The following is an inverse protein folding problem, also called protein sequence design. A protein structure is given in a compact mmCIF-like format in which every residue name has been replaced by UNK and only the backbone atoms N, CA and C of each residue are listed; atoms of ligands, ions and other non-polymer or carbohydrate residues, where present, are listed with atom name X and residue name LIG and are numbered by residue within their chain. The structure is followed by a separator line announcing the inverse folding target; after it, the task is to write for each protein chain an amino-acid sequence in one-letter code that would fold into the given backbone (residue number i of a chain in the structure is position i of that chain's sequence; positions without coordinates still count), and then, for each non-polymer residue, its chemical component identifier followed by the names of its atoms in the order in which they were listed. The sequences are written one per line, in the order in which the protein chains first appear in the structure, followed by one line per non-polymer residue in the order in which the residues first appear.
data_IF_002634161153
#
_entry.id   IF_002634161153
#
_cell.length_a   1.000
_cell.length_b   1.000
_cell.length_c   1.000
_cell.angle_alpha   90.00
_cell.angle_beta   90.00
_cell.angle_gamma   90.00
#
_symmetry.space_group_name_H-M   'P 1'
#
loop_
_entity.id
_entity.type
_entity.pdbx_description
1 polymer ?
#
# COMPACT_ATOMS: atom_id res chain seq x y z
N UNK A 1 -2.02 13.42 14.53
CA UNK A 1 -3.58 13.07 15.01
C UNK A 1 -3.65 11.91 15.21
N UNK A 2 -4.10 11.90 15.92
CA UNK A 2 -4.81 10.12 16.21
C UNK A 2 -6.02 9.56 15.44
N UNK A 3 -5.79 8.87 14.65
CA UNK A 3 -6.86 8.32 14.88
C UNK A 3 -8.00 7.95 15.48
N UNK A 4 -9.37 8.29 14.73
CA UNK A 4 -10.59 7.52 15.60
C UNK A 4 -10.86 5.84 16.05
N UNK A 5 -11.22 5.68 16.93
CA UNK A 5 -11.71 4.40 16.90
C UNK A 5 -12.37 3.67 15.80
N UNK A 6 -13.45 4.17 15.09
CA UNK A 6 -14.10 4.04 13.68
C UNK A 6 -13.19 4.27 12.66
N UNK A 7 -12.27 5.24 12.22
CA UNK A 7 -11.44 4.94 11.16
C UNK A 7 -10.75 3.69 11.61
N UNK A 8 -10.02 3.61 12.62
CA UNK A 8 -8.41 2.00 12.58
C UNK A 8 -9.94 1.02 12.59
N UNK A 9 -10.65 0.97 13.16
CA UNK A 9 -11.75 -0.72 12.66
C UNK A 9 -12.10 -0.61 11.01
N UNK A 10 -12.31 0.51 10.44
CA UNK A 10 -12.83 0.61 9.57
C UNK A 10 -11.17 0.22 8.30
N UNK A 11 -10.28 1.17 8.69
CA UNK A 11 -9.10 0.91 8.47
C UNK A 11 -8.64 -0.72 8.06
N UNK A 12 -9.09 -1.20 9.26
CA UNK A 12 -8.48 -2.58 9.28
C UNK A 12 -9.47 -3.59 8.73
N UNK A 13 -10.44 -3.56 8.58
CA UNK A 13 -11.44 -4.09 7.41
C UNK A 13 -11.09 -3.83 6.12
N UNK A 14 -11.10 -3.20 6.07
CA UNK A 14 -10.47 -2.91 4.48
C UNK A 14 -8.99 -3.10 4.10
N UNK A 15 -8.22 -3.36 5.01
CA UNK A 15 -6.48 -3.59 4.58
C UNK A 15 -7.10 -5.35 4.77
N UNK A 16 -7.60 -5.96 5.60
CA UNK A 16 -8.19 -7.49 5.25
C UNK A 16 -8.14 -8.08 3.92
N UNK A 17 -9.18 -7.02 3.13
CA UNK A 17 -10.18 -7.32 2.44
C UNK A 17 -9.69 -6.98 0.87
N UNK A 18 -8.69 -5.88 1.12
CA UNK A 18 -7.58 -5.61 -0.03
C UNK A 18 -6.78 -6.73 -0.89
N UNK A 19 -5.85 -7.06 0.29
CA UNK A 19 -4.99 -8.04 0.38
C UNK A 19 -5.37 -9.22 -0.73
N UNK A 20 -6.96 -9.82 0.36
CA UNK A 20 -7.47 -10.59 -0.53
C UNK A 20 -7.92 -10.51 -2.06
N UNK A 21 -8.60 -9.49 -1.88
CA UNK A 21 -8.79 -9.11 -3.71
C UNK A 21 -7.63 -9.14 -4.76
N UNK A 22 -6.85 -8.50 -4.11
CA UNK A 22 -5.53 -8.03 -4.65
C UNK A 22 -5.06 -9.62 -5.26
N UNK A 23 -5.10 -10.78 -4.46
CA UNK A 23 -4.57 -12.13 -4.80
C UNK A 23 -6.11 -12.81 -5.99
N UNK A 24 -7.34 -12.48 -5.48
CA UNK A 24 -7.88 -12.75 -6.54
C UNK A 24 -7.90 -11.86 -8.33
N UNK A 25 -7.67 -10.81 -8.06
CA UNK A 25 -7.36 -10.23 -9.18
C UNK A 25 -6.09 -10.46 -9.83
N UNK A 26 -4.91 -10.98 -9.59
CA UNK A 26 -3.67 -11.32 -9.79
C UNK A 26 -3.22 -10.19 -9.83
N UNK A 27 -3.36 -9.78 -9.02
CA UNK A 27 -2.45 -8.32 -8.72
C UNK A 27 -1.32 -8.38 -7.46
N UNK A 28 -1.27 -9.08 -6.67
CA UNK A 28 -0.42 -9.86 -6.18
C UNK A 28 0.96 -10.15 -6.52
N UNK A 29 1.01 -10.33 -7.23
CA UNK A 29 2.33 -10.45 -7.84
C UNK A 29 2.39 -9.71 -9.62
N UNK A 30 3.26 -9.04 -9.63
CA UNK A 30 3.03 -8.60 -10.99
C UNK A 30 4.41 -8.18 -11.56
N UNK A 31 4.99 -8.36 -12.35
CA UNK A 31 6.55 -8.54 -13.13
C UNK A 31 7.80 -9.68 -12.67
N UNK A 32 7.12 -10.79 -11.79
CA UNK A 32 7.39 -11.34 -11.31
C UNK A 32 8.29 -11.13 -9.43
N UNK A 33 7.54 -9.71 -9.42
CA UNK A 33 7.72 -9.73 -8.19
C UNK A 33 6.71 -9.46 -7.14
N UNK A 34 6.48 -8.97 -5.87
CA UNK A 34 5.26 -9.35 -5.07
C UNK A 34 4.42 -8.04 -5.05
N UNK A 35 3.53 -7.79 -4.54
CA UNK A 35 2.45 -6.70 -4.00
C UNK A 35 1.98 -6.72 -2.96
N UNK A 36 1.66 -6.34 -2.07
CA UNK A 36 0.49 -6.36 -0.85
C UNK A 36 0.74 -4.75 -0.36
N UNK A 37 -0.59 -4.77 0.10
CA UNK A 37 -1.27 -3.87 1.07
C UNK A 37 -0.34 -3.68 2.11
N UNK A 38 0.00 -2.84 2.29
CA UNK A 38 1.11 -2.32 4.04
C UNK A 38 0.48 -1.99 5.11
N UNK A 39 -0.50 -0.93 4.71
CA UNK A 39 -0.90 -0.32 5.74
C UNK A 39 -2.61 0.58 4.78
N UNK A 40 -3.53 0.81 5.58
CA UNK A 40 -4.94 1.42 4.90
C UNK A 40 -4.99 2.33 6.08
N UNK A 41 -4.94 3.95 5.68
CA UNK A 41 -5.88 4.75 6.51
C UNK A 41 -6.96 5.44 5.80
N UNK A 42 -7.99 5.71 6.30
CA UNK A 42 -9.24 6.59 6.25
C UNK A 42 -8.96 7.61 6.79
N UNK A 43 -9.69 8.78 5.97
CA UNK A 43 -9.63 10.10 6.36
C UNK A 43 -11.12 10.34 7.10
N UNK A 44 -10.75 10.86 8.53
CA UNK A 44 -12.21 11.40 9.57
C UNK A 44 -13.30 11.20 9.17
N UNK A 45 -13.59 11.71 7.90
CA UNK A 45 -14.97 12.13 7.51
C UNK A 45 -15.30 10.57 6.75
N UNK A 46 -14.40 9.24 6.97
CA UNK A 46 -14.74 8.50 6.32
C UNK A 46 -14.83 8.00 4.80
N UNK A 47 -14.63 9.79 3.71
CA UNK A 47 -14.89 9.71 2.58
C UNK A 47 -13.36 9.12 1.80
N UNK A 48 -12.52 9.19 2.30
CA UNK A 48 -11.22 8.67 1.31
C UNK A 48 -10.46 7.70 2.41
N UNK A 49 -10.49 6.09 1.85
CA UNK A 49 -9.41 5.29 2.08
C UNK A 49 -8.01 5.34 1.29
N UNK A 50 -7.05 5.57 1.94
CA UNK A 50 -5.83 5.38 1.36
C UNK A 50 -4.65 4.09 1.56
N UNK A 51 -4.47 3.57 1.00
CA UNK A 51 -3.42 1.87 0.33
C UNK A 51 -2.67 2.07 0.04
N UNK A 52 -1.52 1.91 1.06
CA UNK A 52 0.08 1.94 0.75
C UNK A 52 0.10 0.46 0.34
N UNK A 53 1.24 0.62 -0.84
CA UNK A 53 1.34 -0.35 -1.64
C UNK A 53 3.02 -0.93 -1.18
N UNK A 54 2.96 -2.12 -0.93
CA UNK A 54 4.96 -2.62 -0.84
C UNK A 54 4.86 -2.89 -1.96
N UNK A 55 6.38 -2.94 -2.75
CA UNK A 55 6.17 -3.58 -3.87
C UNK A 55 7.79 -4.48 -3.54
N UNK A 56 7.83 -5.67 -3.87
CA UNK A 56 9.17 -6.42 -3.68
C UNK A 56 9.81 -6.83 -4.95
N UNK A 57 10.58 -7.14 -5.50
CA UNK A 57 11.59 -6.62 -6.37
C UNK A 57 10.43 -6.78 -7.79
N UNK A 58 9.79 -5.39 -7.83
CA UNK A 58 9.26 -5.37 -9.05
C UNK A 58 10.23 -4.11 -9.23
N UNK A 59 10.44 -4.43 -11.01
CA UNK A 59 11.73 -3.54 -11.71
C UNK A 59 10.80 -2.47 -11.63
N UNK A 60 9.51 -2.06 -12.29
CA UNK A 60 8.97 -0.70 -12.21
C UNK A 60 7.59 -0.60 -11.28
N UNK A 61 8.19 0.24 -10.53
CA UNK A 61 6.84 0.67 -9.51
C UNK A 61 5.82 1.37 -10.11
N UNK A 62 6.21 2.35 -10.90
CA UNK A 62 5.29 3.34 -11.30
C UNK A 62 4.17 2.81 -12.22
N UNK A 63 4.83 1.74 -13.05
CA UNK A 63 3.93 1.01 -14.44
C UNK A 63 3.57 -0.11 -13.58
N UNK A 64 3.71 -0.51 -12.04
CA UNK A 64 3.11 -1.73 -11.35
C UNK A 64 1.79 -1.01 -10.95
N UNK A 65 1.89 0.34 -10.27
CA UNK A 65 1.08 1.04 -9.52
C UNK A 65 -0.01 1.60 -11.01
N UNK A 66 0.24 1.94 -11.91
CA UNK A 66 -0.62 2.21 -13.34
C UNK A 66 -1.87 0.67 -13.09
N UNK A 67 -0.95 -0.27 -13.38
CA UNK A 67 -1.72 -1.45 -13.60
C UNK A 67 -2.72 -1.42 -12.72
N UNK A 68 -2.64 -1.28 -11.01
CA UNK A 68 -3.22 -0.99 -10.23
C UNK A 68 -4.39 -0.27 -10.27
N UNK A 69 -4.12 0.98 -10.55
CA UNK A 69 -5.22 1.90 -10.69
C UNK A 69 -6.05 2.11 -11.99
N UNK A 70 -5.50 1.27 -12.94
CA UNK A 70 -6.46 0.88 -13.88
C UNK A 70 -7.43 0.11 -14.01
N UNK A 71 -7.63 -0.95 -12.86
CA UNK A 71 -8.28 -2.31 -11.98
C UNK A 71 -8.67 -1.28 -10.73
N UNK A 72 -9.00 -0.30 -10.66
CA UNK A 72 -9.75 0.58 -9.35
C UNK A 72 -11.13 -0.02 -9.84
N UNK A 73 -12.04 0.21 -11.03
CA UNK A 73 -13.32 -0.09 -11.02
C UNK A 73 -13.33 -1.95 -10.27
N UNK A 74 -12.81 -2.88 -10.66
CA UNK A 74 -12.22 -3.74 -10.43
C UNK A 74 -12.63 -4.04 -8.80
N UNK A 75 -11.46 -3.57 -8.35
CA UNK A 75 -10.79 -3.36 -7.27
C UNK A 75 -12.41 -2.97 -6.04
N UNK A 76 -13.06 -2.08 -6.59
CA UNK A 76 -13.90 -1.09 -5.81
C UNK A 76 -15.38 -2.04 -5.92
N UNK A 77 -15.62 -2.78 -6.70
CA UNK A 77 -16.40 -3.40 -7.12
C UNK A 77 -16.40 -4.80 -6.30
N UNK A 78 -15.33 -5.28 -6.26
CA UNK A 78 -15.21 -6.65 -5.10
C UNK A 78 -15.01 -5.88 -4.09
N UNK A 79 -14.36 -5.32 -3.37
CA UNK A 79 -14.52 -4.53 -1.88
C UNK A 79 -15.66 -4.06 -1.44
N UNK A 80 -17.01 -3.27 -2.26
CA UNK A 80 -18.25 -2.92 -2.16
C UNK A 80 -18.88 -4.45 -1.92
N UNK A 81 -18.78 -5.36 -2.63
CA UNK A 81 -19.38 -6.99 -2.53
C UNK A 81 -18.82 -7.13 -1.06
N UNK A 82 -17.34 -7.00 -0.59
CA UNK A 82 -17.26 -7.71 0.39
C UNK A 82 -17.46 -6.97 2.03
N UNK A 83 -17.85 -6.10 2.14
CA UNK A 83 -18.21 -5.22 3.03
C UNK A 83 -19.35 -4.29 3.05
N UNK A 84 -20.10 -4.58 2.50
CA UNK A 84 -21.17 -4.12 2.40
C UNK A 84 -22.28 -3.51 3.28
N UNK A 85 -22.38 -4.44 3.91
CA UNK A 85 -22.78 -4.75 5.70
C UNK A 85 -22.07 -4.18 6.67
N UNK A 86 -20.91 -4.07 6.53
CA UNK A 86 -20.19 -2.87 7.13
C UNK A 86 -20.37 -1.49 6.83
N UNK A 87 -20.48 -0.81 5.71
CA UNK A 87 -20.06 0.21 5.50
C UNK A 87 -21.30 0.17 4.39
N UNK A 88 -22.07 1.65 5.00
CA UNK A 88 -22.77 2.21 3.94
C UNK A 88 -22.41 2.67 2.85
N UNK A 89 -21.43 3.57 2.50
CA UNK A 89 -20.43 4.09 1.22
C UNK A 89 -19.08 3.60 1.28
N UNK A 90 -18.81 3.35 0.02
CA UNK A 90 -17.44 2.65 -0.38
C UNK A 90 -16.28 4.20 -0.22
N UNK A 91 -15.67 4.08 0.80
CA UNK A 91 -14.41 5.40 0.58
C UNK A 91 -14.35 5.38 -0.86
N UNK A 92 -13.72 6.72 -1.36
CA UNK A 92 -12.53 6.89 -2.72
C UNK A 92 -11.24 6.00 -2.58
N UNK A 93 -11.16 5.03 -3.67
CA UNK A 93 -9.73 4.75 -3.02
C UNK A 93 -8.51 5.16 -3.69
N UNK A 94 -7.66 5.59 -2.75
CA UNK A 94 -6.26 6.17 -3.43
C UNK A 94 -5.32 5.09 -3.01
N UNK A 95 -3.89 4.89 -4.24
CA UNK A 95 -2.74 3.80 -4.16
C UNK A 95 -1.55 4.64 -4.21
N UNK A 96 -1.16 4.61 -2.89
CA UNK A 96 0.84 5.01 -2.83
C UNK A 96 1.21 4.25 -2.87
N UNK A 97 2.47 4.51 -3.50
CA UNK A 97 3.92 3.19 -2.83
C UNK A 97 3.88 3.70 -1.43
N UNK A 98 4.23 2.66 -0.24
CA UNK A 98 4.46 2.94 0.76
C UNK A 98 5.94 2.37 0.71
N UNK A 99 6.72 3.17 1.11
CA UNK A 99 8.29 3.59 0.54
C UNK A 99 9.11 3.61 2.04
N UNK A 100 8.25 2.68 3.56
CA UNK A 100 8.75 2.52 4.27
C UNK A 100 9.72 1.71 4.41
N UNK A 101 9.26 -0.01 4.05
CA UNK A 101 10.85 -0.76 4.00
C UNK A 101 11.57 -0.26 2.67
N UNK A 102 10.83 0.57 1.42
CA UNK A 102 12.40 1.00 0.97
C UNK A 102 13.51 2.12 1.69
N UNK A 103 12.52 2.66 2.42
CA UNK A 103 13.37 3.71 3.16
C UNK A 103 14.20 3.26 4.01
N UNK A 104 14.06 1.96 4.75
CA UNK A 104 14.91 1.26 5.31
C UNK A 104 15.86 0.80 4.87
N UNK A 105 15.54 0.56 4.30
CA UNK A 105 16.68 -0.17 3.10
C UNK A 105 17.74 0.66 2.60
N UNK A 106 16.91 1.72 2.13
CA UNK A 106 17.96 2.67 1.70
C UNK A 106 18.94 3.20 2.57
N UNK A 107 18.15 3.34 3.79
CA UNK A 107 18.90 4.13 5.32
C UNK A 107 19.70 3.26 5.15
N UNK A 108 19.69 1.66 5.29
CA UNK A 108 20.82 1.23 5.29
C UNK A 108 21.54 0.88 5.09
N UNK A 109 21.59 1.16 3.76
CA UNK A 109 22.67 0.86 2.97
C UNK A 109 23.40 2.72 2.38
N UNK A 110 23.05 3.00 2.74
CA UNK A 110 23.44 5.14 2.87
C UNK A 110 24.47 4.96 4.61
N UNK A 111 23.87 4.32 5.61
CA UNK A 111 24.43 3.81 6.41
C UNK A 111 25.83 3.37 6.45
N UNK A 112 25.53 1.84 5.98
CA UNK A 112 26.59 1.23 5.28
C UNK A 112 27.81 1.78 4.67
N UNK A 113 27.41 2.33 3.10
CA UNK A 113 28.04 3.33 2.55
C UNK A 113 28.85 4.56 3.05
N UNK A 114 28.68 5.12 4.23
CA UNK A 114 29.11 6.48 5.21
C UNK A 114 29.91 5.76 5.61
N UNK A 115 29.92 4.42 6.50
CA UNK A 115 30.43 3.98 7.18
C UNK A 115 31.78 3.32 6.42
N UNK A 116 31.90 3.26 4.97
CA UNK A 116 32.81 2.71 4.04
C UNK A 116 33.21 4.04 3.44
N UNK A 117 33.01 5.31 3.61
CA UNK A 117 33.63 5.95 3.08
C UNK A 117 33.99 6.78 4.02
N UNK A 118 33.68 6.79 5.41
CA UNK A 118 34.47 6.92 6.38
C UNK A 118 35.45 6.95 6.76
N UNK A 119 35.67 5.38 6.03
CA UNK A 119 37.48 4.65 6.25
C UNK A 119 38.12 4.97 5.33
N UNK A 120 37.48 5.30 4.11
CA UNK A 120 38.18 5.76 2.98
C UNK A 120 38.14 7.07 2.70
N UNK A 121 37.93 8.15 3.41
CA UNK A 121 37.69 9.54 2.77
C UNK A 121 36.69 10.31 3.61
N UNK A 122 36.03 9.65 4.30
CA UNK A 122 35.18 10.81 5.57
C UNK A 122 33.66 11.49 4.33
N UNK A 123 33.39 10.73 3.67
CA UNK A 123 32.48 11.51 3.11
C UNK A 123 31.13 10.98 3.35
#
# INVERSE_FOLDING_TARGET
MQEGKRQKQIAGLLNEEINSIFQKLGLSMIDGGLVSVSSVKVTPDLLEARFYLSFFKVGDVLAALKKIEDRHHDIKKELAARVRYQLRNIPVLKFFQDDTLDHVFKMEEIFKKISEERKDNNS
#
